data_IF_094305804872
#
_entry.id   IF_094305804872
#
_cell.length_a   1.000
_cell.length_b   1.000
_cell.length_c   1.000
_cell.angle_alpha   90.00
_cell.angle_beta   90.00
_cell.angle_gamma   90.00
#
_symmetry.space_group_name_H-M   'P 1'
#
loop_
_entity.id
_entity.type
_entity.pdbx_description
1 polymer ?
#
# COMPACT_ATOMS: atom_id res chain seq x y z
N UNK A 1 -17.46 0.70 -16.27
CA UNK A 1 -16.07 1.01 -16.97
C UNK A 1 -14.75 -0.25 -16.20
N UNK A 2 -14.79 -0.60 -17.21
CA UNK A 2 -13.38 -2.08 -16.68
C UNK A 2 -12.14 -0.89 -16.32
N UNK A 3 -11.70 -2.15 -15.41
CA UNK A 3 -10.58 -1.30 -15.37
C UNK A 3 -9.20 -2.64 -15.08
N UNK A 4 -8.38 -2.09 -15.10
CA UNK A 4 -7.24 -3.29 -15.21
C UNK A 4 -7.14 -3.45 -13.58
N UNK A 5 -6.96 -4.87 -12.69
CA UNK A 5 -6.59 -5.10 -12.07
C UNK A 5 -5.45 -4.23 -10.91
N UNK A 6 -4.29 -3.98 -12.15
CA UNK A 6 -2.89 -4.01 -11.55
C UNK A 6 -3.46 -2.35 -11.10
N UNK A 7 -4.61 -1.93 -11.77
CA UNK A 7 -4.41 -0.22 -11.82
C UNK A 7 -5.37 0.40 -11.08
N UNK A 8 -6.27 -0.86 -10.25
CA UNK A 8 -7.39 -0.50 -10.08
C UNK A 8 -6.74 0.46 -8.16
N UNK A 9 -7.48 1.36 -8.06
CA UNK A 9 -7.51 2.29 -6.77
C UNK A 9 -8.12 1.65 -5.71
N UNK A 10 -7.76 1.78 -4.48
CA UNK A 10 -8.74 1.72 -3.15
C UNK A 10 -8.74 2.42 -2.57
N UNK A 11 -10.10 3.07 -1.66
CA UNK A 11 -10.29 4.13 -0.68
C UNK A 11 -9.62 3.23 0.57
N UNK A 12 -9.29 3.92 1.70
CA UNK A 12 -8.93 4.17 2.99
C UNK A 12 -10.06 3.22 3.41
N UNK A 13 -11.07 2.55 3.42
CA UNK A 13 -12.25 2.43 4.14
C UNK A 13 -12.06 1.06 3.62
N UNK A 14 -11.81 0.67 2.29
CA UNK A 14 -11.40 -0.68 1.59
C UNK A 14 -10.23 -1.24 2.14
N UNK A 15 -9.20 -0.14 2.25
CA UNK A 15 -7.45 -0.86 2.38
C UNK A 15 -8.03 -1.29 4.24
N UNK A 16 -7.98 -0.44 5.13
CA UNK A 16 -8.52 -1.44 6.43
C UNK A 16 -9.37 -2.26 6.63
N UNK A 17 -10.42 -2.06 5.68
CA UNK A 17 -11.17 -3.63 5.95
C UNK A 17 -10.30 -4.78 5.17
N UNK A 18 -9.41 -5.11 3.67
CA UNK A 18 -8.69 -5.72 3.69
C UNK A 18 -7.78 -6.28 4.73
N UNK A 19 -6.54 -5.27 5.47
CA UNK A 19 -5.67 -5.29 5.95
C UNK A 19 -6.32 -5.53 7.25
N UNK A 20 -7.67 -5.20 7.64
CA UNK A 20 -7.86 -5.57 9.26
C UNK A 20 -7.21 -4.48 10.27
N UNK A 21 -6.50 -3.55 9.39
CA UNK A 21 -5.81 -2.23 10.20
C UNK A 21 -6.38 -1.52 10.57
N UNK A 22 -6.32 -1.30 12.30
CA UNK A 22 -6.95 0.56 12.02
C UNK A 22 -6.56 1.53 11.69
N UNK A 23 -7.15 3.13 11.63
CA UNK A 23 -6.74 3.74 11.09
C UNK A 23 -4.84 4.30 11.45
N UNK A 24 -5.41 4.53 13.12
CA UNK A 24 -3.79 4.80 13.43
C UNK A 24 -2.86 3.75 13.27
N UNK A 25 -2.91 2.58 13.01
CA UNK A 25 -2.13 1.68 13.42
C UNK A 25 -1.50 2.24 11.53
N UNK A 26 -2.45 2.18 10.59
CA UNK A 26 -1.92 2.55 9.29
C UNK A 26 -1.19 3.54 8.81
N UNK A 27 -1.67 4.10 9.86
CA UNK A 27 -0.75 5.52 9.50
C UNK A 27 0.62 5.61 10.48
N UNK A 28 0.76 5.06 11.54
CA UNK A 28 1.97 4.43 12.01
C UNK A 28 2.82 3.88 11.26
N UNK A 29 2.25 2.80 10.53
CA UNK A 29 3.14 1.95 9.27
C UNK A 29 3.65 2.90 7.97
N UNK A 30 2.60 3.42 7.66
CA UNK A 30 3.21 3.99 6.63
C UNK A 30 4.41 5.12 7.00
N UNK A 31 4.38 6.21 8.40
CA UNK A 31 5.56 6.52 8.98
C UNK A 31 6.95 5.89 9.00
N UNK A 32 6.43 4.84 9.39
CA UNK A 32 7.81 3.99 9.73
C UNK A 32 8.09 2.90 8.06
N UNK A 33 7.95 3.66 7.11
CA UNK A 33 8.17 2.55 6.05
C UNK A 33 7.58 1.58 6.01
N UNK A 34 6.50 1.06 6.71
CA UNK A 34 6.19 -0.43 6.08
C UNK A 34 5.15 -1.02 6.04
N UNK A 35 4.32 0.09 5.33
CA UNK A 35 2.94 -0.09 4.57
C UNK A 35 3.33 1.03 3.58
N UNK A 36 2.37 0.98 2.14
CA UNK A 36 2.62 1.38 1.11
C UNK A 36 2.33 2.83 1.66
N UNK A 37 2.75 4.07 0.11
CA UNK A 37 2.33 4.89 0.29
C UNK A 37 1.06 5.38 -0.71
N UNK A 38 0.20 6.37 0.06
CA UNK A 38 -0.88 6.31 -0.60
C UNK A 38 -0.59 7.29 -1.67
N UNK A 39 -1.48 6.80 -2.77
CA UNK A 39 -1.38 8.13 -3.95
C UNK A 39 -2.30 9.08 -4.11
N UNK A 40 -2.53 10.27 -4.54
CA UNK A 40 -3.20 11.11 -4.44
C UNK A 40 -4.24 10.60 -6.22
N UNK A 41 -5.45 10.88 -5.50
CA UNK A 41 -6.43 10.51 -7.21
C UNK A 41 -6.39 11.67 -6.87
N UNK A 42 -7.21 12.42 -6.12
CA UNK A 42 -8.03 14.16 -6.41
C UNK A 42 -7.78 14.70 -5.73
N UNK A 43 -7.86 16.22 -5.84
CA UNK A 43 -7.36 16.98 -4.82
C UNK A 43 -8.09 16.66 -3.26
N UNK A 44 -9.21 15.78 -3.46
CA UNK A 44 -9.42 15.71 -1.95
C UNK A 44 -9.46 14.27 -1.62
N UNK A 45 -8.75 13.59 -2.67
CA UNK A 45 -9.02 11.97 -2.50
C UNK A 45 -7.38 11.16 -2.78
N UNK A 46 -7.15 10.41 -1.80
CA UNK A 46 -6.16 9.40 -1.93
C UNK A 46 -7.12 7.90 -1.55
N UNK A 47 -5.82 7.36 -1.92
CA UNK A 47 -5.84 6.13 -2.29
C UNK A 47 -4.58 5.42 -2.23
N UNK A 48 -4.54 3.44 -2.01
CA UNK A 48 -3.55 3.12 -2.79
C UNK A 48 -4.46 1.93 -3.74
N UNK A 49 -2.70 2.08 -4.25
CA UNK A 49 -3.12 1.03 -5.46
C UNK A 49 -3.48 -0.31 -4.90
N UNK A 50 -3.96 -1.49 -5.70
CA UNK A 50 -4.76 -2.36 -5.20
C UNK A 50 -3.73 -3.76 -5.16
N UNK A 51 -2.43 -3.09 -6.20
CA UNK A 51 -1.21 -4.42 -6.15
C UNK A 51 -0.67 -3.69 -5.09
N UNK A 52 -0.65 -2.65 -5.14
CA UNK A 52 0.66 -2.60 -4.02
C UNK A 52 0.06 -3.10 -2.33
N UNK A 53 -1.37 -3.31 -2.13
CA UNK A 53 -2.00 -4.03 -1.08
C UNK A 53 -1.83 -5.26 -1.09
N UNK A 54 -1.82 -5.98 -2.14
CA UNK A 54 -2.10 -7.18 -2.28
C UNK A 54 -0.57 -7.77 -2.16
N UNK A 55 0.33 -6.83 -2.18
CA UNK A 55 1.98 -7.08 -2.27
C UNK A 55 2.38 -7.58 -0.82
N UNK A 56 1.48 -6.15 0.02
CA UNK A 56 1.19 -5.93 1.70
C UNK A 56 1.02 -6.73 2.23
N UNK A 57 -0.22 -7.42 1.96
CA UNK A 57 -0.86 -8.76 2.47
C UNK A 57 0.42 -10.20 2.32
N UNK A 58 0.36 -10.02 1.23
CA UNK A 58 1.68 -11.44 1.02
C UNK A 58 2.60 -11.39 2.01
N UNK A 59 2.84 -10.25 2.74
CA UNK A 59 4.17 -10.65 3.18
C UNK A 59 4.63 -9.23 4.74
N UNK A 60 3.52 -9.03 5.31
CA UNK A 60 3.01 -7.84 6.04
C UNK A 60 4.61 -7.77 6.83
N UNK A 61 5.38 -8.94 7.37
CA UNK A 61 6.01 -8.59 8.36
C UNK A 61 7.12 -8.02 7.79
N UNK A 62 7.49 -8.10 6.72
CA UNK A 62 9.04 -8.19 5.83
C UNK A 62 8.65 -6.93 4.71
N UNK A 63 7.64 -6.49 4.38
CA UNK A 63 7.38 -5.40 4.27
C UNK A 63 7.79 -4.24 4.41
N UNK A 64 8.68 -3.49 3.30
CA UNK A 64 9.18 -2.21 3.86
C UNK A 64 9.56 -1.70 2.10
N UNK A 65 9.17 -0.54 2.27
CA UNK A 65 8.95 0.52 1.38
C UNK A 65 10.50 0.71 0.87
N UNK A 66 11.77 0.37 1.56
CA UNK A 66 12.90 0.66 0.96
C UNK A 66 13.54 -0.19 0.90
N UNK A 67 13.15 -1.76 0.56
CA UNK A 67 13.37 -2.92 0.00
C UNK A 67 12.86 -3.04 -0.96
N UNK A 68 11.59 -3.10 -1.27
CA UNK A 68 10.88 -2.82 -2.08
C UNK A 68 11.72 -2.27 -3.04
N UNK A 69 12.15 -1.43 -3.09
CA UNK A 69 12.63 -0.12 -4.53
C UNK A 69 14.21 -0.50 -4.73
N UNK A 70 14.88 -1.27 -3.51
CA UNK A 70 16.34 -2.25 -3.68
C UNK A 70 16.08 -3.18 -5.41
N UNK A 71 17.19 -3.34 -5.63
CA UNK A 71 17.69 -4.32 -6.74
C UNK A 71 17.53 -5.63 -6.05
N UNK A 72 15.95 -6.55 -7.14
CA UNK A 72 15.93 -7.81 -6.56
C UNK A 72 17.55 -8.37 -6.16
N UNK A 73 18.22 -8.33 -6.42
CA UNK A 73 19.33 -9.06 -6.03
C UNK A 73 19.93 -8.51 -4.92
N UNK A 74 19.46 -7.72 -4.39
CA UNK A 74 19.91 -7.54 -3.19
C UNK A 74 21.34 -6.36 -3.12
N UNK A 75 21.79 -5.62 -4.15
CA UNK A 75 22.93 -5.24 -4.36
C UNK A 75 22.87 -3.93 -4.09
N UNK A 76 21.23 -3.22 -3.82
CA UNK A 76 21.26 -1.46 -3.69
C UNK A 76 20.88 -1.72 -2.18
#
# INVERSE_FOLDING_TARGET
MPSDPGLRMLRLSSVLERTGLSRSTLYRKIEQGTFPNQVRISERCVGWREHDIEQWLGNPMSYSRLEARRDPLGLG
#
